data_IF_884328809237
#
_entry.id   IF_884328809237
#
_cell.length_a   1.000
_cell.length_b   1.000
_cell.length_c   1.000
_cell.angle_alpha   90.00
_cell.angle_beta   90.00
_cell.angle_gamma   90.00
#
_symmetry.space_group_name_H-M   'P 1'
#
loop_
_entity.id
_entity.type
_entity.pdbx_description
1 polymer ?
#
# COMPACT_ATOMS: atom_id res chain seq x y z
N UNK A 1 -6.63 35.02 -39.07
CA UNK A 1 -7.57 33.85 -39.23
C UNK A 1 -6.61 32.60 -39.33
N UNK A 2 -6.78 31.15 -38.74
CA UNK A 2 -7.92 31.10 -37.80
C UNK A 2 -6.91 30.37 -36.89
N UNK A 3 -7.73 30.66 -35.72
CA UNK A 3 -7.55 29.52 -34.84
C UNK A 3 -7.69 27.94 -35.27
N UNK A 4 -6.69 27.11 -35.51
CA UNK A 4 -7.19 25.83 -34.98
C UNK A 4 -6.80 25.35 -33.81
N UNK A 5 -8.14 25.58 -32.90
CA UNK A 5 -8.12 24.87 -31.75
C UNK A 5 -8.69 23.69 -32.34
N UNK A 6 -7.41 22.45 -32.44
CA UNK A 6 -7.43 21.08 -32.59
C UNK A 6 -8.64 20.66 -31.28
N UNK A 7 -9.64 20.32 -31.46
CA UNK A 7 -10.82 20.12 -30.18
C UNK A 7 -10.25 18.77 -30.50
N UNK A 8 -9.54 18.41 -29.91
CA UNK A 8 -8.94 16.79 -29.72
C UNK A 8 -10.70 15.97 -29.16
N UNK A 9 -11.33 15.54 -30.39
CA UNK A 9 -12.59 14.70 -30.04
C UNK A 9 -12.06 13.66 -29.56
N UNK A 10 -12.13 13.78 -27.86
CA UNK A 10 -11.91 12.42 -26.85
C UNK A 10 -12.77 11.92 -26.84
N UNK A 11 -12.91 10.70 -27.61
CA UNK A 11 -14.22 9.61 -27.43
C UNK A 11 -14.70 9.61 -26.22
N UNK A 12 -15.90 9.74 -26.69
CA UNK A 12 -16.98 9.06 -25.31
C UNK A 12 -16.33 8.00 -24.53
N UNK A 13 -15.60 7.17 -25.12
CA UNK A 13 -15.54 5.48 -24.48
C UNK A 13 -13.65 5.88 -24.04
N UNK A 14 -12.88 6.95 -24.47
CA UNK A 14 -12.12 7.31 -23.81
C UNK A 14 -12.15 8.18 -22.30
N UNK A 15 -13.03 8.90 -22.04
CA UNK A 15 -13.68 9.63 -21.06
C UNK A 15 -14.24 8.70 -20.43
N UNK A 16 -14.89 7.86 -20.56
CA UNK A 16 -15.43 6.64 -19.63
C UNK A 16 -14.07 5.81 -18.62
N UNK A 17 -12.93 5.46 -19.88
CA UNK A 17 -11.82 4.32 -19.35
C UNK A 17 -11.36 5.46 -18.53
N UNK A 18 -11.21 6.64 -18.82
CA UNK A 18 -9.97 7.83 -17.78
C UNK A 18 -10.94 7.84 -16.41
N UNK A 19 -12.59 8.04 -16.48
CA UNK A 19 -13.02 7.74 -14.91
C UNK A 19 -13.19 6.30 -14.77
N UNK A 20 -12.99 5.49 -15.28
CA UNK A 20 -12.64 4.07 -14.33
C UNK A 20 -11.39 3.91 -13.85
N UNK A 21 -10.32 4.46 -14.62
CA UNK A 21 -8.94 4.62 -14.15
C UNK A 21 -8.83 4.99 -12.55
N UNK A 22 -9.58 6.65 -13.15
CA UNK A 22 -9.93 7.10 -11.50
C UNK A 22 -10.76 7.31 -10.35
N UNK A 23 -11.68 5.86 -10.66
CA UNK A 23 -12.01 5.53 -9.64
C UNK A 23 -11.40 4.35 -9.54
N UNK A 24 -10.63 3.32 -9.55
CA UNK A 24 -9.59 2.03 -9.13
C UNK A 24 -8.03 2.20 -8.84
N UNK A 25 -8.27 4.11 -9.06
CA UNK A 25 -7.22 4.70 -8.03
C UNK A 25 -7.52 4.81 -6.94
N UNK A 26 -8.49 5.53 -6.82
CA UNK A 26 -9.57 5.67 -5.56
C UNK A 26 -9.77 4.96 -4.70
N UNK A 27 -10.20 3.49 -5.66
CA UNK A 27 -10.50 2.03 -4.69
C UNK A 27 -9.15 1.95 -3.76
N UNK A 28 -7.82 1.84 -4.69
CA UNK A 28 -6.90 0.92 -4.57
C UNK A 28 -6.15 1.85 -3.16
N UNK A 29 -6.49 3.46 -3.31
CA UNK A 29 -5.99 4.35 -2.29
C UNK A 29 -7.04 4.21 -0.89
N UNK A 30 -8.13 4.03 -0.77
CA UNK A 30 -8.92 3.62 -0.12
C UNK A 30 -8.62 2.18 0.66
N UNK A 31 -8.69 1.41 -0.10
CA UNK A 31 -7.94 -0.04 0.12
C UNK A 31 -6.28 -0.20 0.82
N UNK A 32 -6.06 0.94 -0.01
CA UNK A 32 -4.77 1.26 1.42
C UNK A 32 -4.39 1.56 2.42
N UNK A 33 -5.71 2.82 2.49
CA UNK A 33 -5.71 3.46 4.07
C UNK A 33 -6.14 2.63 5.07
N UNK A 34 -7.51 1.64 4.19
CA UNK A 34 -8.00 0.32 5.17
C UNK A 34 -7.39 -0.58 5.84
N UNK A 35 -6.56 -0.41 5.12
CA UNK A 35 -4.97 -1.66 5.48
C UNK A 35 -4.35 -1.18 6.97
N UNK A 36 -4.12 0.40 6.38
CA UNK A 36 -3.16 1.08 7.40
C UNK A 36 -4.22 1.35 8.53
N UNK A 37 -5.28 1.41 8.82
CA UNK A 37 -6.31 1.42 10.08
C UNK A 37 -6.35 -0.12 10.64
N UNK A 38 -6.01 -0.84 10.05
CA UNK A 38 -6.43 -2.21 10.83
C UNK A 38 -5.16 -2.86 11.25
N UNK A 39 -3.90 -2.34 10.16
CA UNK A 39 -2.73 -2.27 11.38
C UNK A 39 -2.80 -1.78 12.58
N UNK A 40 -2.95 -0.27 13.00
CA UNK A 40 -3.52 0.25 14.27
C UNK A 40 -4.35 -0.64 15.28
N UNK A 41 -4.86 -1.67 14.82
CA UNK A 41 -5.83 -2.50 15.19
C UNK A 41 -5.04 -3.73 16.02
N UNK A 42 -3.57 -4.14 15.26
CA UNK A 42 -2.31 -4.93 15.39
C UNK A 42 -1.90 -4.94 17.08
N UNK A 43 -2.06 -3.50 17.51
CA UNK A 43 -1.87 -3.32 18.93
C UNK A 43 -2.97 -4.47 19.98
N UNK A 44 -4.10 -4.03 19.66
CA UNK A 44 -5.07 -4.66 20.64
C UNK A 44 -4.58 -6.28 20.10
N UNK A 45 -4.42 -7.00 19.21
CA UNK A 45 -3.81 -8.43 19.31
C UNK A 45 -2.54 -8.75 19.78
N UNK A 46 -2.10 -7.81 20.12
CA UNK A 46 -0.59 -8.16 21.35
C UNK A 46 -0.72 -7.92 22.96
N UNK A 47 -2.50 -7.77 23.16
CA UNK A 47 -2.95 -7.69 24.60
C UNK A 47 -2.97 -9.45 24.81
N UNK A 48 -3.43 -9.92 23.64
CA UNK A 48 -3.32 -11.56 24.24
C UNK A 48 -1.65 -11.97 25.04
N UNK A 49 -1.70 -12.56 26.19
CA UNK A 49 -0.89 -12.91 26.92
C UNK A 49 0.35 -14.05 25.89
N UNK A 50 -0.83 -14.89 25.28
CA UNK A 50 0.24 -15.85 24.57
C UNK A 50 1.02 -15.11 23.18
N UNK A 51 0.23 -14.01 22.16
CA UNK A 51 1.13 -13.22 21.70
C UNK A 51 1.84 -12.45 21.92
N UNK A 52 1.93 -11.97 23.00
CA UNK A 52 2.59 -10.76 23.70
C UNK A 52 4.06 -11.45 24.26
N UNK A 53 4.10 -12.49 24.95
CA UNK A 53 5.37 -13.25 25.62
C UNK A 53 5.92 -13.88 24.21
N UNK A 54 5.52 -14.40 23.00
CA UNK A 54 6.19 -14.39 21.83
C UNK A 54 7.09 -13.58 20.94
N UNK A 55 7.68 -13.52 21.02
CA UNK A 55 8.69 -12.43 19.87
C UNK A 55 7.91 -12.23 18.74
N UNK A 56 8.08 -13.89 17.88
CA UNK A 56 7.97 -13.97 16.54
C UNK A 56 6.75 -13.80 16.24
N UNK A 57 5.34 -14.24 16.92
CA UNK A 57 3.76 -13.97 16.91
C UNK A 57 3.76 -12.21 16.81
N UNK A 58 4.35 -11.77 17.79
CA UNK A 58 4.03 -10.17 18.18
C UNK A 58 5.25 -9.23 17.49
N UNK A 59 5.66 -9.72 16.51
CA UNK A 59 6.58 -9.03 15.15
C UNK A 59 5.60 -9.35 14.28
N UNK A 60 4.67 -10.58 13.88
CA UNK A 60 3.97 -11.09 12.99
C UNK A 60 2.90 -10.11 12.92
N UNK A 61 2.53 -9.44 13.84
CA UNK A 61 1.12 -9.31 14.32
C UNK A 61 1.48 -7.22 13.68
N UNK A 62 2.63 -7.23 13.72
CA UNK A 62 3.02 -6.05 13.52
C UNK A 62 3.69 -5.74 12.02
N UNK A 63 3.94 -6.53 11.46
CA UNK A 63 4.65 -6.59 10.02
C UNK A 63 3.90 -7.43 9.00
N UNK A 64 3.12 -8.05 9.45
CA UNK A 64 2.34 -8.93 8.45
C UNK A 64 1.46 -8.79 7.48
N UNK A 65 0.85 -7.64 7.98
CA UNK A 65 -0.02 -6.34 6.63
C UNK A 65 0.97 -5.86 5.93
N UNK A 66 1.74 -5.28 6.53
CA UNK A 66 2.68 -4.50 5.80
C UNK A 66 3.47 -5.54 4.78
N UNK A 67 3.78 -6.26 4.76
CA UNK A 67 4.38 -7.35 4.21
C UNK A 67 3.65 -8.03 2.88
N UNK A 68 2.43 -8.47 3.58
CA UNK A 68 1.21 -8.31 2.60
C UNK A 68 1.14 -7.61 1.41
N UNK A 69 0.66 -6.51 1.90
CA UNK A 69 0.63 -5.32 0.96
C UNK A 69 1.76 -4.79 0.21
N UNK A 70 2.92 -5.69 0.14
CA UNK A 70 4.40 -5.44 -0.60
C UNK A 70 4.44 -6.47 -1.46
N UNK A 71 4.00 -7.76 -0.52
CA UNK A 71 3.91 -8.61 -1.61
C UNK A 71 3.11 -8.68 -2.49
N UNK A 72 1.76 -7.76 -2.59
CA UNK A 72 0.67 -7.55 -3.38
C UNK A 72 1.15 -6.75 -4.86
N UNK A 73 2.03 -5.51 -4.27
CA UNK A 73 2.85 -4.80 -4.99
C UNK A 73 3.97 -5.09 -5.79
N UNK A 74 5.27 -6.09 -5.03
CA UNK A 74 5.56 -6.57 -6.08
C UNK A 74 4.82 -7.76 -7.11
N UNK A 75 3.81 -8.25 -6.82
CA UNK A 75 3.41 -9.17 -8.06
C UNK A 75 2.72 -8.55 -9.17
N UNK A 76 1.71 -7.47 -8.42
CA UNK A 76 1.58 -6.34 -9.66
C UNK A 76 2.93 -5.30 -10.16
N UNK A 77 3.86 -5.48 -9.90
CA UNK A 77 5.01 -5.08 -10.26
C UNK A 77 5.32 -6.11 -11.55
N UNK A 78 5.48 -7.29 -11.46
CA UNK A 78 5.88 -8.57 -11.86
C UNK A 78 4.71 -8.62 -13.37
N UNK A 79 3.78 -8.24 -13.16
CA UNK A 79 2.41 -8.15 -14.28
C UNK A 79 3.00 -7.06 -15.39
N UNK A 80 2.50 -6.09 -14.54
CA UNK A 80 3.10 -4.33 -15.01
C UNK A 80 4.18 -4.28 -15.92
N UNK A 81 5.21 -4.81 -15.71
CA UNK A 81 6.63 -4.95 -15.97
C UNK A 81 6.18 -5.92 -17.28
N UNK A 82 6.27 -7.05 -17.61
CA UNK A 82 5.52 -7.80 -18.65
C UNK A 82 4.75 -7.34 -19.27
N UNK A 83 3.96 -6.53 -19.18
CA UNK A 83 3.00 -6.06 -20.36
C UNK A 83 3.25 -4.64 -21.07
N UNK A 84 4.14 -3.54 -20.54
CA UNK A 84 4.50 -2.60 -20.51
C UNK A 84 5.81 -1.77 -20.45
N UNK A 85 6.80 -3.31 -20.15
CA UNK A 85 8.32 -2.94 -20.17
C UNK A 85 8.73 -1.75 -18.84
N UNK A 86 9.45 -0.76 -19.23
CA UNK A 86 10.21 0.32 -18.24
C UNK A 86 8.66 1.58 -18.03
N UNK A 87 7.59 1.90 -18.84
CA UNK A 87 6.76 2.73 -18.67
C UNK A 87 5.39 2.37 -17.73
N UNK A 88 5.24 0.87 -17.56
CA UNK A 88 4.85 0.34 -16.16
C UNK A 88 5.80 0.53 -14.59
N UNK A 89 6.83 1.09 -15.09
CA UNK A 89 8.06 1.28 -14.09
C UNK A 89 7.19 2.73 -12.97
N UNK A 90 7.15 3.67 -14.10
CA UNK A 90 6.49 4.84 -13.49
C UNK A 90 5.55 5.35 -12.44
N UNK A 91 4.21 4.56 -12.57
CA UNK A 91 2.96 4.60 -11.68
C UNK A 91 3.34 3.50 -10.47
N UNK A 92 4.16 2.51 -10.56
CA UNK A 92 4.20 2.01 -9.32
C UNK A 92 5.48 2.17 -8.31
N UNK A 93 6.06 3.67 -8.99
CA UNK A 93 7.08 4.00 -7.96
C UNK A 93 6.88 4.45 -6.23
N UNK A 94 5.83 5.40 -6.37
CA UNK A 94 5.39 5.98 -5.30
C UNK A 94 4.67 5.09 -4.05
N UNK A 95 3.98 4.18 -4.74
CA UNK A 95 3.50 3.00 -3.74
C UNK A 95 3.76 1.60 -3.39
N UNK A 96 5.41 1.83 -3.90
CA UNK A 96 6.91 0.97 -3.57
C UNK A 96 7.32 1.46 -2.55
N UNK A 97 7.40 3.03 -2.52
CA UNK A 97 8.55 4.06 -1.32
C UNK A 97 7.13 4.24 -0.16
N UNK A 98 5.89 4.48 -0.57
CA UNK A 98 5.28 4.53 0.66
C UNK A 98 5.15 2.59 1.14
N UNK A 99 5.24 1.63 0.81
CA UNK A 99 4.77 0.39 1.38
C UNK A 99 6.37 0.40 2.24
N UNK A 100 7.34 0.77 1.30
CA UNK A 100 8.83 0.47 2.53
C UNK A 100 8.88 1.40 3.63
N UNK A 101 7.97 2.26 3.46
CA UNK A 101 8.39 3.56 4.79
C UNK A 101 7.36 2.71 5.59
N UNK A 102 6.65 2.22 5.22
CA UNK A 102 5.33 1.40 6.18
C UNK A 102 5.84 0.65 7.00
N UNK A 103 6.61 -0.49 6.24
CA UNK A 103 7.38 -1.35 6.96
C UNK A 103 8.37 -0.90 8.07
N UNK A 104 9.23 0.09 7.72
CA UNK A 104 10.39 0.90 8.61
C UNK A 104 9.53 1.43 9.82
N UNK A 105 7.69 1.92 9.83
CA UNK A 105 7.63 2.39 10.52
C UNK A 105 6.69 1.12 11.84
N UNK A 106 6.40 0.15 11.02
CA UNK A 106 6.02 -1.06 11.59
C UNK A 106 6.92 -1.72 12.33
N UNK A 107 8.38 -1.28 11.99
CA UNK A 107 8.91 -2.26 12.37
C UNK A 107 9.55 -1.00 14.32
N UNK A 108 9.71 -0.24 14.06
CA UNK A 108 9.82 1.09 14.20
C UNK A 108 8.84 0.61 15.88
N UNK A 109 7.33 0.65 15.81
CA UNK A 109 6.74 0.27 16.41
C UNK A 109 6.32 -0.51 17.30
N UNK A 110 6.71 -2.07 16.52
CA UNK A 110 7.40 -2.89 17.25
C UNK A 110 8.39 -3.31 18.53
N UNK A 111 9.55 -2.59 17.78
CA UNK A 111 10.79 -2.09 18.87
C UNK A 111 10.49 -1.08 19.84
N UNK A 112 9.37 0.20 20.08
CA UNK A 112 8.69 1.00 21.30
C UNK A 112 7.96 -0.33 21.74
N UNK A 113 6.88 -0.90 21.67
CA UNK A 113 6.40 -1.47 21.66
C UNK A 113 6.36 -2.95 23.19
N UNK A 114 8.18 -3.42 22.38
CA UNK A 114 8.74 -4.17 23.26
C UNK A 114 9.53 -3.69 24.30
N UNK A 115 10.38 -2.42 23.97
CA UNK A 115 11.03 -1.68 25.23
C UNK A 115 9.62 -1.32 26.03
N UNK A 116 8.75 -0.75 26.34
CA UNK A 116 7.40 -0.40 26.98
C UNK A 116 7.46 -1.28 27.95
N UNK A 117 7.17 -2.89 27.26
CA UNK A 117 6.88 -4.52 27.87
C UNK A 117 7.85 -4.96 28.81
N UNK A 118 9.26 -4.45 28.86
CA UNK A 118 10.64 -4.98 29.45
C UNK A 118 10.52 -3.51 30.37
N UNK A 119 9.65 -2.61 30.31
CA UNK A 119 9.81 -1.34 31.38
C UNK A 119 8.92 -1.64 32.28
N UNK A 120 7.90 -2.96 32.23
CA UNK A 120 6.75 -2.60 32.93
C UNK A 120 7.26 -4.58 33.92
#
# INVERSE_FOLDING_TARGET
MLNNIDTEESNFFEFILKILELFLDIYLTALFLGAMMVCSFTYFLNLNNQIRNNTFFSLLTFTAIPIAVVLFYCIQFNIDFQMEDIDGLRMMKPYFIVAFIYILFSIFLFIIFRIKLRKF
#
